data_IF_080196385122
#
_entry.id   IF_080196385122
#
_cell.length_a   1.000
_cell.length_b   1.000
_cell.length_c   1.000
_cell.angle_alpha   90.00
_cell.angle_beta   90.00
_cell.angle_gamma   90.00
#
_symmetry.space_group_name_H-M   'P 1'
#
loop_
_entity.id
_entity.type
_entity.pdbx_description
1 polymer ?
#
# COMPACT_ATOMS: atom_id res chain seq x y z
N UNK A 1 31.42 43.78 -4.87
CA UNK A 1 30.20 43.62 -4.67
C UNK A 1 29.99 42.11 -4.83
N UNK A 2 29.32 41.56 -3.92
CA UNK A 2 29.22 39.86 -3.36
C UNK A 2 28.79 38.94 -4.66
N UNK A 3 28.76 38.38 -5.01
CA UNK A 3 27.96 37.30 -6.01
C UNK A 3 27.36 36.48 -4.51
N UNK A 4 25.91 36.61 -4.61
CA UNK A 4 24.87 35.57 -3.86
C UNK A 4 24.68 34.65 -4.62
N UNK A 5 25.25 33.22 -4.23
CA UNK A 5 25.20 31.72 -4.52
C UNK A 5 23.77 31.56 -3.96
N UNK A 6 22.62 31.45 -4.74
CA UNK A 6 21.60 30.85 -4.39
C UNK A 6 21.69 29.47 -4.41
N UNK A 7 21.26 29.03 -3.14
CA UNK A 7 21.78 27.27 -2.97
C UNK A 7 20.13 27.45 -2.73
N UNK A 8 19.75 26.49 -3.72
CA UNK A 8 18.26 26.30 -3.45
C UNK A 8 18.09 24.84 -2.89
N UNK A 9 17.70 24.90 -1.39
CA UNK A 9 17.84 23.05 -0.57
C UNK A 9 17.33 22.17 -1.25
N UNK A 10 17.85 20.71 -1.56
CA UNK A 10 17.65 19.86 -1.60
C UNK A 10 16.00 19.65 -1.28
N UNK A 11 14.93 19.66 -2.03
CA UNK A 11 14.03 19.12 -1.82
C UNK A 11 13.95 17.31 -1.94
N UNK A 12 14.67 17.19 -0.13
CA UNK A 12 14.11 15.21 0.34
C UNK A 12 12.56 15.17 -0.33
N UNK A 13 12.95 14.62 -1.33
CA UNK A 13 11.55 13.51 -1.59
C UNK A 13 11.31 12.37 -0.14
N UNK A 14 10.57 12.90 0.45
CA UNK A 14 10.24 12.64 1.79
C UNK A 14 9.69 11.10 1.05
N UNK A 15 10.22 10.33 1.13
CA UNK A 15 10.46 8.70 0.58
C UNK A 15 9.25 7.95 1.16
N UNK A 16 7.83 8.15 1.27
CA UNK A 16 6.97 7.75 2.06
C UNK A 16 7.51 5.90 1.95
N UNK A 17 7.72 5.53 3.26
CA UNK A 17 7.89 4.41 2.84
C UNK A 17 7.14 3.51 2.39
N UNK A 18 7.31 2.53 1.36
CA UNK A 18 6.27 1.69 0.44
C UNK A 18 5.42 0.79 1.92
N UNK A 19 3.85 0.92 1.69
CA UNK A 19 3.02 0.94 2.85
C UNK A 19 3.27 -0.81 2.60
N UNK A 20 3.22 -1.62 3.45
CA UNK A 20 4.01 -3.16 3.24
C UNK A 20 2.12 -3.62 3.32
N UNK A 21 1.96 -4.97 2.51
CA UNK A 21 0.88 -5.80 2.64
C UNK A 21 1.46 -7.11 3.06
N UNK A 22 -0.06 -7.93 2.96
CA UNK A 22 0.53 -9.17 3.74
C UNK A 22 -0.97 -9.93 2.85
N UNK A 23 -0.26 -10.68 2.35
CA UNK A 23 -1.45 -11.70 1.54
C UNK A 23 -0.98 -13.27 1.30
N UNK A 24 -1.63 -13.67 0.77
CA UNK A 24 -1.79 -15.51 0.39
C UNK A 24 -0.55 -15.41 -0.60
N UNK A 25 0.36 -16.53 -0.34
CA UNK A 25 1.33 -16.68 -1.54
C UNK A 25 0.88 -16.73 -2.98
N UNK A 26 -0.02 -17.91 -3.19
CA UNK A 26 -0.89 -18.23 -4.25
C UNK A 26 -1.65 -17.00 -4.96
N UNK A 27 -1.75 -16.13 -4.30
CA UNK A 27 -2.92 -15.01 -4.72
C UNK A 27 -1.35 -13.81 -5.19
N UNK A 28 -0.57 -13.83 -4.81
CA UNK A 28 0.31 -12.58 -5.05
C UNK A 28 0.94 -12.82 -6.60
N UNK A 29 0.64 -11.65 -7.16
CA UNK A 29 1.04 -11.56 -8.58
C UNK A 29 2.20 -10.68 -8.34
N UNK A 30 3.49 -10.59 -8.48
CA UNK A 30 4.70 -9.47 -8.12
C UNK A 30 4.91 -8.82 -9.30
N UNK A 31 4.49 -7.37 -9.30
CA UNK A 31 4.25 -6.49 -10.13
C UNK A 31 2.97 -6.68 -10.62
N UNK A 32 1.92 -7.02 -10.30
CA UNK A 32 0.51 -6.87 -10.35
C UNK A 32 0.05 -5.73 -10.15
N UNK A 33 -0.38 -5.10 -11.39
CA UNK A 33 -1.96 -4.22 -10.88
C UNK A 33 -3.14 -4.69 -10.12
N UNK A 34 -3.87 -3.99 -9.37
CA UNK A 34 -5.31 -4.69 -8.96
C UNK A 34 -5.90 -3.23 -8.49
N UNK A 35 -7.01 -2.81 -8.27
CA UNK A 35 -8.33 -1.74 -7.73
C UNK A 35 -8.49 -2.75 -6.54
N UNK A 36 -8.67 -1.56 -5.48
CA UNK A 36 -9.60 -2.46 -4.25
C UNK A 36 -10.94 -2.05 -4.44
N UNK A 37 -11.18 -3.51 -4.59
CA UNK A 37 -12.85 -3.61 -4.78
C UNK A 37 -13.70 -3.33 -3.44
N UNK A 38 -13.34 -3.55 -2.31
CA UNK A 38 -13.67 -4.26 -1.04
C UNK A 38 -12.79 -3.97 -0.03
N UNK A 39 -13.08 -3.54 1.13
CA UNK A 39 -12.86 -3.61 2.76
C UNK A 39 -13.67 -3.90 3.75
N UNK A 40 -12.71 -5.07 4.16
CA UNK A 40 -13.40 -6.53 5.27
C UNK A 40 -13.24 -5.54 6.55
N UNK A 41 -14.30 -5.89 7.54
CA UNK A 41 -13.57 -5.85 8.83
C UNK A 41 -13.07 -7.02 9.59
N UNK A 42 -13.18 -8.82 8.82
CA UNK A 42 -12.58 -9.70 9.08
C UNK A 42 -11.33 -9.29 8.36
N UNK A 43 -10.23 -10.44 9.27
CA UNK A 43 -9.13 -11.20 9.36
C UNK A 43 -8.73 -12.69 9.61
N UNK A 44 -8.28 -13.37 9.48
CA UNK A 44 -7.52 -14.49 9.88
C UNK A 44 -6.81 -14.60 11.02
N UNK A 45 -7.62 -15.26 12.13
CA UNK A 45 -7.23 -15.80 13.41
C UNK A 45 -5.44 -15.91 13.14
N UNK A 46 -4.86 -16.10 12.01
CA UNK A 46 -3.37 -16.74 12.61
C UNK A 46 -2.52 -15.39 11.93
N UNK A 47 -3.10 -14.31 11.55
CA UNK A 47 -2.28 -12.67 11.72
C UNK A 47 -2.32 -12.57 12.93
N UNK A 48 -0.97 -11.78 13.91
CA UNK A 48 -1.17 -11.51 14.92
C UNK A 48 -1.39 -9.99 14.76
N UNK A 49 -1.94 -9.14 15.23
CA UNK A 49 -1.67 -7.53 15.06
C UNK A 49 -3.12 -7.15 14.85
N UNK A 50 -3.09 -5.48 14.60
CA UNK A 50 -4.38 -4.95 13.63
C UNK A 50 -4.16 -4.61 12.30
N UNK A 51 -4.99 -5.90 11.38
CA UNK A 51 -5.15 -6.10 9.95
C UNK A 51 -6.32 -5.68 9.56
N UNK A 52 -6.36 -4.62 8.45
CA UNK A 52 -7.89 -4.04 7.64
C UNK A 52 -7.07 -5.61 6.76
N UNK A 53 -8.51 -5.69 5.91
CA UNK A 53 -8.43 -7.15 4.79
C UNK A 53 -9.17 -5.87 4.09
N UNK A 54 -8.54 -6.26 2.81
CA UNK A 54 -9.19 -5.26 1.50
C UNK A 54 -9.01 -6.54 0.52
N UNK A 55 -10.28 -6.53 -0.37
CA UNK A 55 -9.87 -7.21 -1.67
C UNK A 55 -10.01 -6.79 -2.64
N UNK A 56 -8.92 -6.81 -3.31
CA UNK A 56 -7.48 -6.74 -4.59
C UNK A 56 -8.43 -7.35 -5.88
N UNK A 57 -8.62 -6.73 -6.52
CA UNK A 57 -8.87 -7.20 -8.22
C UNK A 57 -7.74 -7.13 -9.09
N UNK A 58 -7.27 -7.94 -9.72
CA UNK A 58 -5.70 -7.29 -10.60
C UNK A 58 -6.69 -6.79 -12.01
N UNK A 59 -5.88 -6.17 -12.47
CA UNK A 59 -6.15 -5.79 -13.62
C UNK A 59 -5.96 -6.69 -14.93
N UNK A 60 -5.18 -7.54 -15.51
CA UNK A 60 -5.10 -8.70 -15.84
C UNK A 60 -6.20 -9.75 -15.87
N UNK A 61 -7.11 -10.03 -14.34
CA UNK A 61 -7.69 -10.92 -14.54
C UNK A 61 -8.76 -10.36 -13.42
N UNK A 62 -9.89 -9.29 -14.12
CA UNK A 62 -10.64 -8.88 -12.85
C UNK A 62 -11.99 -9.84 -12.11
N UNK A 63 -11.60 -10.86 -12.44
CA UNK A 63 -12.35 -11.86 -11.70
C UNK A 63 -11.68 -12.55 -10.60
N UNK A 64 -10.39 -12.36 -10.49
CA UNK A 64 -9.70 -12.91 -9.77
C UNK A 64 -9.94 -11.90 -8.73
N UNK A 65 -10.14 -12.26 -7.54
CA UNK A 65 -10.37 -11.81 -6.66
C UNK A 65 -9.34 -12.29 -5.28
N UNK A 66 -8.59 -11.02 -4.33
CA UNK A 66 -7.08 -11.63 -3.79
C UNK A 66 -7.66 -11.05 -2.08
N UNK A 67 -7.34 -11.62 -1.59
CA UNK A 67 -7.17 -10.47 0.03
C UNK A 67 -5.62 -10.28 0.23
N UNK A 68 -5.74 -9.13 0.32
CA UNK A 68 -4.84 -8.41 0.85
C UNK A 68 -5.59 -7.85 2.12
N UNK A 69 -3.64 -7.98 3.13
CA UNK A 69 -4.05 -7.37 4.59
C UNK A 69 -2.95 -6.82 5.03
N UNK A 70 -3.55 -4.81 5.22
CA UNK A 70 -2.78 -4.27 5.72
C UNK A 70 -2.28 -4.05 7.24
N UNK A 71 -1.16 -4.00 7.96
CA UNK A 71 -0.59 -3.79 9.20
C UNK A 71 -1.56 -2.19 9.22
N UNK A 72 -2.18 -2.02 10.48
CA UNK A 72 -2.64 -1.13 10.47
C UNK A 72 -2.32 -0.52 11.98
N UNK A 73 -1.28 -0.95 12.92
CA UNK A 73 -0.72 -1.00 14.54
C UNK A 73 0.43 -0.24 13.91
N UNK A 74 1.42 0.28 12.65
CA UNK A 74 2.81 0.83 11.96
C UNK A 74 2.68 2.02 12.49
N UNK A 75 1.48 2.78 12.42
CA UNK A 75 1.38 4.00 12.45
C UNK A 75 1.65 5.04 11.20
N UNK A 76 2.18 4.52 10.36
CA UNK A 76 2.08 5.04 8.71
C UNK A 76 1.13 5.41 8.09
N UNK A 77 -0.13 4.88 8.36
CA UNK A 77 -1.56 5.85 8.01
C UNK A 77 -2.08 6.86 8.91
N UNK A 78 -0.66 7.96 9.10
CA UNK A 78 -0.51 9.22 9.57
C UNK A 78 -0.29 9.99 8.38
N UNK A 79 -0.18 9.84 7.21
CA UNK A 79 -0.62 11.09 5.96
C UNK A 79 -1.83 11.00 5.34
N UNK A 80 -2.74 11.78 5.75
CA UNK A 80 -4.03 12.01 5.31
C UNK A 80 -5.08 11.73 6.68
N UNK A 81 -4.44 12.60 8.21
CA UNK A 81 -5.08 12.44 9.25
C UNK A 81 -6.20 13.72 8.78
N UNK A 82 -7.10 13.69 7.75
CA UNK A 82 -8.35 14.81 7.55
C UNK A 82 -9.51 13.52 7.62
N UNK A 83 -10.21 14.48 8.85
CA UNK A 83 -11.44 13.64 8.81
C UNK A 83 -11.90 12.13 10.31
N UNK A 84 -11.91 11.89 10.63
CA UNK A 84 -12.00 10.60 11.98
C UNK A 84 -13.22 9.68 11.29
N UNK A 85 -12.70 8.97 10.15
CA UNK A 85 -13.02 7.82 9.40
C UNK A 85 -11.84 6.96 9.48
N UNK A 86 -12.52 5.96 10.78
CA UNK A 86 -11.43 4.61 10.75
C UNK A 86 -10.79 4.04 9.54
N UNK A 87 -10.98 4.46 8.03
CA UNK A 87 -10.60 4.07 6.96
C UNK A 87 -9.05 4.07 6.77
N UNK A 88 -8.64 2.63 6.55
CA UNK A 88 -7.41 2.46 6.55
C UNK A 88 -6.52 2.84 5.29
N UNK A 89 -5.23 2.65 4.88
CA UNK A 89 -4.43 3.49 4.09
C UNK A 89 -4.82 3.15 2.55
N UNK A 90 -6.06 2.29 1.97
CA UNK A 90 -6.60 2.39 0.72
C UNK A 90 -8.63 3.33 0.85
N UNK A 91 -8.56 3.34 -0.52
CA UNK A 91 -9.34 3.75 -0.20
C UNK A 91 -10.55 2.41 -1.46
N UNK A 92 -11.87 2.26 -1.26
CA UNK A 92 -12.35 1.27 -2.39
C UNK A 92 -12.48 2.05 -3.49
N UNK A 93 -12.02 1.34 -4.48
CA UNK A 93 -11.56 1.97 -5.70
C UNK A 93 -10.01 2.53 -6.08
N UNK A 94 -9.07 2.34 -5.20
CA UNK A 94 -7.75 2.89 -5.26
C UNK A 94 -6.99 1.63 -6.40
N UNK A 95 -6.28 2.39 -6.88
CA UNK A 95 -5.24 1.09 -7.59
C UNK A 95 -4.02 1.18 -6.65
N UNK A 96 -3.66 -0.10 -6.88
CA UNK A 96 -2.83 -0.85 -6.01
C UNK A 96 -1.66 -1.38 -6.92
N UNK A 97 -0.40 -1.24 -6.88
CA UNK A 97 0.78 -2.05 -7.10
C UNK A 97 1.11 -2.98 -6.08
N UNK A 98 1.31 -4.12 -6.58
CA UNK A 98 2.03 -5.43 -5.77
C UNK A 98 3.60 -5.34 -6.15
N UNK A 99 4.18 -4.49 -5.25
CA UNK A 99 5.87 -4.76 -5.49
C UNK A 99 6.72 -6.15 -5.22
N UNK A 100 7.84 -5.64 -4.36
CA UNK A 100 8.44 -6.42 -4.23
C UNK A 100 8.31 -7.93 -3.19
N UNK A 101 8.70 -8.84 -2.83
CA UNK A 101 7.99 -9.54 -2.11
C UNK A 101 9.16 -10.03 -0.79
N UNK A 102 8.74 -10.05 0.18
CA UNK A 102 9.54 -9.50 0.91
C UNK A 102 10.20 -11.16 1.81
N UNK A 103 9.72 -12.21 1.45
CA UNK A 103 9.07 -13.49 2.43
C UNK A 103 7.58 -13.54 3.32
N UNK A 104 7.84 -14.25 4.54
CA UNK A 104 6.79 -14.63 5.09
C UNK A 104 6.97 -13.55 6.54
N UNK A 105 5.83 -13.11 6.68
CA UNK A 105 5.55 -11.97 8.10
C UNK A 105 6.13 -12.92 9.36
N UNK A 106 6.76 -12.05 10.52
CA UNK A 106 7.15 -12.92 11.18
C UNK A 106 5.95 -13.62 11.82
N UNK A 107 6.27 -14.80 12.67
CA UNK A 107 5.11 -15.60 13.70
C UNK A 107 4.19 -16.32 12.66
N UNK A 108 3.89 -16.08 11.62
CA UNK A 108 3.05 -16.95 10.73
C UNK A 108 3.91 -17.63 10.00
N UNK A 109 3.20 -19.41 10.22
CA UNK A 109 3.86 -20.38 9.64
C UNK A 109 3.66 -21.05 7.77
N UNK A 110 4.16 -20.23 7.60
CA UNK A 110 4.53 -19.98 5.59
C UNK A 110 3.04 -19.61 4.82
N UNK A 111 2.28 -19.40 5.63
CA UNK A 111 0.69 -19.05 5.34
C UNK A 111 0.52 -17.62 4.26
N UNK A 112 1.48 -17.01 4.36
CA UNK A 112 1.63 -15.20 4.01
C UNK A 112 3.37 -15.02 3.43
N UNK A 113 2.49 -14.17 2.71
CA UNK A 113 4.26 -13.69 1.93
C UNK A 113 3.41 -11.88 2.38
N UNK A 114 4.76 -11.39 2.97
CA UNK A 114 4.63 -9.67 3.24
C UNK A 114 5.31 -9.28 1.57
N UNK A 115 4.81 -8.28 1.11
CA UNK A 115 4.53 -7.48 0.05
C UNK A 115 5.03 -5.89 0.08
N UNK A 116 5.64 -5.16 -0.90
CA UNK A 116 5.29 -3.75 -1.16
C UNK A 116 4.21 -3.44 -1.34
N UNK A 117 3.25 -2.46 -1.10
CA UNK A 117 2.42 -1.78 -1.97
C UNK A 117 2.56 -0.55 -2.49
N UNK A 118 2.63 -0.23 -3.72
CA UNK A 118 2.32 1.15 -4.16
C UNK A 118 1.23 1.09 -4.67
N UNK A 119 0.29 3.02 -4.13
CA UNK A 119 -0.48 3.60 -4.26
C UNK A 119 -0.03 3.98 -6.24
N UNK A 120 -1.19 3.50 -6.74
CA UNK A 120 -0.36 4.47 -8.23
C UNK A 120 -1.63 5.39 -8.28
N UNK A 121 -1.70 6.44 -7.36
CA UNK A 121 -1.95 7.35 -7.99
C UNK A 121 -1.55 8.21 -8.64
N UNK A 122 -1.72 8.42 -10.04
CA UNK A 122 -1.57 8.75 -10.69
C UNK A 122 -0.90 10.28 -10.54
N UNK A 123 -0.39 10.96 -9.67
CA UNK A 123 0.28 12.32 -9.81
C UNK A 123 0.80 12.58 -11.18
N UNK A 124 -0.53 12.54 -12.23
CA UNK A 124 -0.18 13.65 -13.08
C UNK A 124 -0.20 14.88 -12.67
N UNK A 125 0.87 15.36 -11.96
CA UNK A 125 1.20 16.54 -12.46
C UNK A 125 1.03 16.99 -13.71
N UNK A 126 0.09 17.71 -14.09
CA UNK A 126 -0.12 18.31 -15.46
C UNK A 126 0.54 19.67 -15.04
N UNK A 127 2.07 19.50 -15.76
CA UNK A 127 2.79 20.65 -15.86
C UNK A 127 2.36 20.87 -17.49
N UNK A 128 1.16 21.59 -17.82
CA UNK A 128 1.23 22.28 -19.12
C UNK A 128 0.20 23.54 -18.59
N UNK A 129 -0.06 24.49 -18.56
CA UNK A 129 0.81 25.61 -19.09
C UNK A 129 0.10 27.32 -18.57
#
# INVERSE_FOLDING_TARGET
MGSATVETPDEVSETAEPTRGVMFPYQCVPGGRGTITDALEWHPRSLEGAYRTYVLSYQSTPSYQVYLFVDTTDGVAEIHRGDGNDDGPFEVGADVSVGRIHGSPSGTKRSFVTVDLEDVTDHSVDSSM
#
